data_IF_801494998349
#
_entry.id   IF_801494998349
#
_cell.length_a   1.000
_cell.length_b   1.000
_cell.length_c   1.000
_cell.angle_alpha   90.00
_cell.angle_beta   90.00
_cell.angle_gamma   90.00
#
_symmetry.space_group_name_H-M   'P 1'
#
loop_
_entity.id
_entity.type
_entity.pdbx_description
1 polymer ?
#
# COMPACT_ATOMS: atom_id res chain seq x y z
N UNK A 1 -8.76 14.23 29.26
CA UNK A 1 -8.74 12.74 29.61
C UNK A 1 -8.56 11.38 28.47
N UNK A 2 -8.77 11.57 27.55
CA UNK A 2 -8.66 10.30 26.46
C UNK A 2 -8.04 10.83 25.47
N UNK A 3 -7.17 12.22 25.78
CA UNK A 3 -5.95 12.47 24.42
C UNK A 3 -4.57 12.10 25.34
N UNK A 4 -4.54 11.77 26.41
CA UNK A 4 -3.44 11.44 27.34
C UNK A 4 -3.28 9.81 27.12
N UNK A 5 -4.09 9.09 27.33
CA UNK A 5 -3.52 7.58 27.01
C UNK A 5 -3.47 7.19 25.63
N UNK A 6 -4.00 8.14 24.70
CA UNK A 6 -3.79 7.23 22.95
C UNK A 6 -2.76 8.28 22.85
N UNK A 7 -1.74 9.03 23.06
CA UNK A 7 -0.44 9.26 22.68
C UNK A 7 0.53 8.32 23.16
N UNK A 8 0.19 7.61 24.51
CA UNK A 8 1.10 6.62 24.70
C UNK A 8 1.29 5.45 23.83
N UNK A 9 -0.02 4.95 23.17
CA UNK A 9 0.36 3.68 22.10
C UNK A 9 0.75 4.18 20.75
N UNK A 10 0.94 5.66 20.47
CA UNK A 10 1.30 6.00 19.16
C UNK A 10 3.03 5.87 18.95
N UNK A 11 3.58 5.34 20.40
CA UNK A 11 5.19 5.90 20.07
C UNK A 11 5.59 4.75 19.93
N UNK A 12 5.35 3.32 19.34
CA UNK A 12 5.67 2.24 19.50
C UNK A 12 5.89 1.79 17.95
N UNK A 13 5.66 2.48 16.91
CA UNK A 13 5.87 2.29 16.01
C UNK A 13 5.97 3.97 15.16
N UNK A 14 7.22 3.95 13.91
CA UNK A 14 6.89 4.79 13.38
C UNK A 14 6.13 5.44 12.73
N UNK A 15 5.87 6.53 12.64
CA UNK A 15 4.82 7.46 11.79
C UNK A 15 5.13 7.03 10.37
N UNK A 16 3.25 7.37 9.67
CA UNK A 16 3.46 6.58 8.07
C UNK A 16 3.05 7.83 7.41
N UNK A 17 3.32 9.15 6.66
CA UNK A 17 2.71 9.56 6.13
C UNK A 17 2.39 9.50 4.82
N UNK A 18 1.05 9.67 4.49
CA UNK A 18 0.71 9.22 3.76
C UNK A 18 -0.54 10.46 2.95
N UNK A 19 -0.63 10.57 1.59
CA UNK A 19 -1.50 11.44 1.24
C UNK A 19 -2.73 11.25 1.39
N UNK A 20 -3.61 12.19 1.77
CA UNK A 20 -5.06 12.23 1.12
C UNK A 20 -5.46 11.15 -0.10
N UNK A 21 -5.82 10.69 -0.27
CA UNK A 21 -5.96 9.33 -1.41
C UNK A 21 -6.83 10.52 -2.73
N UNK A 22 -7.45 11.25 -2.47
CA UNK A 22 -7.50 12.50 -3.43
C UNK A 22 -6.63 13.48 -4.22
N UNK A 23 -5.73 13.08 -3.11
CA UNK A 23 -4.38 13.86 -3.99
C UNK A 23 -3.19 13.02 -4.08
N UNK A 24 -3.12 11.90 -4.52
CA UNK A 24 -2.59 11.19 -5.20
C UNK A 24 -2.46 11.26 -6.66
N UNK A 25 -1.26 11.51 -7.16
CA UNK A 25 -0.61 11.93 -8.34
C UNK A 25 -0.85 10.53 -9.22
N UNK A 26 -2.82 10.38 -9.38
CA UNK A 26 -3.26 9.27 -10.26
C UNK A 26 -3.28 9.59 -11.30
N UNK A 27 -2.54 10.13 -12.21
CA UNK A 27 -2.23 10.37 -13.84
C UNK A 27 -1.11 10.55 -13.84
N UNK A 28 -0.74 9.99 -14.94
CA UNK A 28 0.58 10.50 -16.00
C UNK A 28 0.99 11.75 -15.73
N UNK A 29 -0.11 12.59 -16.40
CA UNK A 29 0.20 14.43 -16.43
C UNK A 29 0.19 14.34 -14.90
N UNK A 30 -0.59 14.26 -13.82
CA UNK A 30 0.13 14.72 -12.18
C UNK A 30 1.29 14.37 -12.03
N UNK A 31 1.83 12.83 -12.28
CA UNK A 31 2.87 12.71 -11.74
C UNK A 31 4.05 13.57 -12.73
N UNK A 32 3.66 13.87 -13.96
CA UNK A 32 4.98 14.68 -15.02
C UNK A 32 5.29 15.97 -14.14
N UNK A 33 4.01 16.19 -13.91
CA UNK A 33 3.50 17.71 -13.78
C UNK A 33 4.14 18.44 -12.39
N UNK A 34 4.12 17.72 -11.34
CA UNK A 34 4.43 17.77 -10.05
C UNK A 34 5.93 16.90 -9.75
N UNK A 35 6.13 16.27 -10.67
CA UNK A 35 7.95 15.98 -10.62
C UNK A 35 8.96 16.87 -10.08
N UNK A 36 10.08 16.68 -9.36
CA UNK A 36 10.77 17.42 -9.22
C UNK A 36 12.16 16.72 -9.39
N UNK A 37 13.51 17.78 -8.81
CA UNK A 37 14.86 16.77 -8.45
C UNK A 37 14.95 16.17 -7.29
N UNK A 38 14.63 16.77 -6.28
CA UNK A 38 14.78 15.81 -4.97
C UNK A 38 13.71 14.45 -5.44
N UNK A 39 12.90 14.70 -5.65
CA UNK A 39 12.44 13.10 -6.28
C UNK A 39 13.12 11.83 -6.68
N UNK A 40 13.41 12.76 -8.54
CA UNK A 40 14.10 12.47 -9.04
C UNK A 40 15.92 11.70 -9.11
N UNK A 41 16.85 12.75 -7.89
CA UNK A 41 17.69 12.34 -7.22
C UNK A 41 17.48 10.73 -6.09
N UNK A 42 16.20 11.02 -5.27
CA UNK A 42 15.67 9.82 -3.97
C UNK A 42 15.74 8.51 -5.29
N UNK A 43 15.06 8.75 -5.95
CA UNK A 43 14.28 7.60 -7.12
C UNK A 43 15.28 6.85 -7.39
N UNK A 44 16.47 7.63 -8.44
CA UNK A 44 17.65 7.12 -8.48
C UNK A 44 18.69 6.26 -7.42
N UNK A 45 18.41 6.96 -6.20
CA UNK A 45 19.09 5.87 -5.31
C UNK A 45 19.00 4.41 -5.15
N UNK A 46 17.39 4.54 -5.57
CA UNK A 46 16.66 2.70 -5.20
C UNK A 46 16.47 2.11 -6.65
N UNK A 47 16.49 2.79 -7.49
CA UNK A 47 16.20 2.16 -9.01
C UNK A 47 17.13 0.87 -9.38
N UNK A 48 18.21 1.29 -9.13
CA UNK A 48 19.32 -0.11 -9.20
C UNK A 48 19.36 -1.52 -7.94
N UNK A 49 18.60 -1.13 -7.37
CA UNK A 49 18.50 -2.13 -6.16
C UNK A 49 17.74 -2.95 -6.34
N UNK A 50 17.65 -4.51 -6.32
CA UNK A 50 16.86 -5.74 -6.74
C UNK A 50 16.35 -6.58 -5.20
N UNK A 51 15.29 -6.86 -6.11
CA UNK A 51 14.85 -8.16 -4.93
C UNK A 51 16.30 -9.31 -4.19
N UNK A 52 16.70 -9.45 -4.52
CA UNK A 52 17.89 -10.07 -4.37
C UNK A 52 18.71 -9.51 -3.82
N UNK A 53 18.98 -8.18 -3.63
CA UNK A 53 20.32 -7.32 -2.78
C UNK A 53 19.67 -7.73 -1.64
N UNK A 54 20.63 -7.91 -0.61
CA UNK A 54 20.27 -7.97 1.00
C UNK A 54 19.25 -7.03 1.42
N UNK A 55 18.86 -6.93 2.21
CA UNK A 55 18.05 -5.98 3.44
C UNK A 55 18.89 -5.39 4.24
N UNK A 56 19.69 -4.99 4.14
CA UNK A 56 20.78 -3.73 4.60
C UNK A 56 21.23 -3.07 3.66
N UNK A 57 21.28 -3.61 2.46
CA UNK A 57 21.85 -3.00 1.21
C UNK A 57 20.54 -2.13 1.12
N UNK A 58 19.53 -2.83 0.68
CA UNK A 58 18.30 -2.24 0.34
C UNK A 58 17.70 -0.96 1.31
N UNK A 59 17.98 -1.25 2.82
CA UNK A 59 17.51 -0.31 3.96
C UNK A 59 18.37 0.67 4.18
N UNK A 60 20.45 0.59 3.16
CA UNK A 60 21.05 1.81 3.30
C UNK A 60 20.92 2.92 2.14
N UNK A 61 19.78 1.69 1.00
CA UNK A 61 19.35 2.73 -0.17
C UNK A 61 18.42 3.66 -0.04
N UNK A 62 17.26 2.94 0.68
CA UNK A 62 16.57 3.30 1.60
C UNK A 62 16.63 5.00 2.07
N UNK A 63 17.05 4.89 3.06
CA UNK A 63 17.95 5.47 3.78
C UNK A 63 18.51 6.84 3.29
N UNK A 64 19.12 6.60 2.00
CA UNK A 64 20.11 8.06 1.31
C UNK A 64 18.89 7.93 0.32
N UNK A 65 17.74 7.30 -0.32
CA UNK A 65 16.72 7.80 -0.67
C UNK A 65 15.97 9.34 0.42
N UNK A 66 15.97 8.89 1.61
CA UNK A 66 14.88 9.88 1.91
C UNK A 66 15.64 11.00 2.31
N UNK A 67 17.24 10.84 2.30
CA UNK A 67 18.09 12.38 2.77
C UNK A 67 17.66 12.99 1.70
N UNK A 68 16.84 12.51 0.22
CA UNK A 68 17.35 13.44 -0.51
C UNK A 68 16.02 14.52 -1.03
N UNK A 69 15.29 13.96 -0.34
CA UNK A 69 13.14 14.45 -0.35
C UNK A 69 13.61 15.44 1.36
N UNK A 70 12.44 16.36 0.91
CA UNK A 70 12.29 17.93 2.28
C UNK A 70 11.46 16.58 3.31
N UNK A 71 11.63 16.71 4.60
CA UNK A 71 10.67 16.90 5.75
C UNK A 71 9.49 16.53 5.17
N UNK A 72 8.78 15.42 5.74
CA UNK A 72 7.17 15.21 5.57
C UNK A 72 6.53 16.32 6.31
N UNK A 73 5.48 16.55 5.64
CA UNK A 73 4.56 18.18 5.91
C UNK A 73 3.75 17.57 7.15
N UNK A 74 3.28 19.20 7.51
CA UNK A 74 2.51 18.91 8.36
C UNK A 74 0.74 18.13 8.30
N UNK A 75 0.53 17.05 9.33
CA UNK A 75 -0.99 16.66 9.72
C UNK A 75 -1.75 17.44 8.63
N UNK A 76 -2.87 16.80 7.97
CA UNK A 76 -3.75 18.16 7.52
C UNK A 76 -5.03 16.75 7.69
N UNK A 77 -5.90 17.80 8.79
CA UNK A 77 -7.29 16.98 9.23
C UNK A 77 -8.11 17.31 8.16
N UNK A 78 -8.79 15.77 8.06
CA UNK A 78 -10.12 15.94 6.88
C UNK A 78 -10.89 16.78 7.48
N UNK A 79 -11.38 17.97 6.32
CA UNK A 79 -12.83 18.82 6.10
C UNK A 79 -14.22 18.16 6.23
N UNK A 80 -15.02 19.58 6.93
CA UNK A 80 -16.25 18.51 7.33
C UNK A 80 -17.05 18.55 5.77
N UNK A 81 -17.01 18.75 5.21
CA UNK A 81 -17.19 18.36 3.78
C UNK A 81 -16.62 17.22 3.15
N UNK A 82 -15.64 16.70 3.11
CA UNK A 82 -14.46 15.51 2.93
C UNK A 82 -15.42 14.48 4.26
N UNK A 83 -15.76 14.42 5.39
CA UNK A 83 -16.16 14.05 6.64
C UNK A 83 -17.73 13.59 6.13
N UNK A 84 -18.46 14.36 5.77
CA UNK A 84 -19.77 14.25 5.22
C UNK A 84 -19.89 13.39 4.02
N UNK A 85 -19.02 13.27 3.06
CA UNK A 85 -18.86 12.42 2.13
C UNK A 85 -18.94 11.21 2.34
N UNK A 86 -18.79 10.76 3.34
CA UNK A 86 -18.16 9.21 4.01
C UNK A 86 -19.40 9.10 4.58
N UNK A 87 -19.00 7.60 4.70
CA UNK A 87 -20.43 6.43 5.45
C UNK A 87 -19.70 7.28 6.93
N UNK A 88 -20.93 6.79 7.92
CA UNK A 88 -20.43 6.89 9.31
C UNK A 88 -19.74 6.18 9.92
N UNK A 89 -18.08 5.70 9.70
CA UNK A 89 -17.20 5.12 9.74
C UNK A 89 -16.06 6.22 10.42
N UNK A 90 -15.26 5.77 11.18
CA UNK A 90 -14.37 6.16 12.23
C UNK A 90 -13.15 5.99 11.24
N UNK A 91 -13.13 6.47 10.12
CA UNK A 91 -11.24 6.69 9.73
C UNK A 91 -10.15 7.04 10.29
N UNK A 92 -10.70 7.94 10.88
CA UNK A 92 -9.88 8.91 11.47
C UNK A 92 -8.84 8.05 13.29
N UNK A 93 -9.88 7.31 13.12
CA UNK A 93 -9.59 6.05 14.67
C UNK A 93 -8.46 4.91 14.25
N UNK A 94 -8.74 4.92 13.02
CA UNK A 94 -8.24 3.72 12.18
C UNK A 94 -6.94 3.70 11.94
N UNK A 95 -6.64 5.42 11.06
CA UNK A 95 -5.07 5.84 11.05
C UNK A 95 -4.24 6.02 11.60
N UNK A 96 -5.17 6.53 13.25
CA UNK A 96 -4.51 6.44 14.53
C UNK A 96 -3.84 5.28 14.80
N UNK A 97 -5.00 4.43 14.84
CA UNK A 97 -4.32 3.09 15.44
C UNK A 97 -3.04 2.49 14.86
N UNK A 98 -3.06 3.10 13.28
CA UNK A 98 -1.97 2.32 12.78
C UNK A 98 -0.74 3.64 12.34
N UNK A 99 -0.66 4.36 12.85
CA UNK A 99 0.16 5.58 13.03
C UNK A 99 0.13 6.06 11.85
N UNK A 100 -1.00 6.01 10.77
CA UNK A 100 -1.13 6.58 9.25
C UNK A 100 -1.55 8.56 9.70
N UNK A 101 -0.66 9.06 9.26
CA UNK A 101 -0.66 10.86 9.83
C UNK A 101 -0.95 11.21 8.17
N UNK A 102 -2.25 11.55 7.82
CA UNK A 102 -2.62 12.04 6.70
C UNK A 102 -2.20 13.77 6.35
N UNK A 103 -1.51 13.49 5.34
CA UNK A 103 -0.75 14.92 4.68
C UNK A 103 -1.45 15.55 3.41
N UNK A 104 -0.43 16.51 3.16
CA UNK A 104 -0.92 17.63 2.24
C UNK A 104 0.62 18.12 1.49
N UNK A 105 0.45 18.28 0.26
CA UNK A 105 1.46 18.43 -0.10
C UNK A 105 1.93 18.03 -1.94
N UNK A 106 3.35 18.76 -2.43
CA UNK A 106 3.75 17.85 -3.07
C UNK A 106 3.70 16.16 -3.44
N UNK A 107 2.51 15.87 -4.27
CA UNK A 107 1.91 14.81 -4.50
C UNK A 107 3.01 13.42 -4.90
N UNK A 108 4.01 14.21 -5.68
CA UNK A 108 5.07 13.09 -5.91
C UNK A 108 5.74 12.93 -5.30
N UNK A 109 6.27 13.99 -4.41
CA UNK A 109 7.44 13.86 -3.35
C UNK A 109 7.15 13.11 -2.01
N UNK A 110 5.87 13.40 -1.91
CA UNK A 110 5.02 12.83 -0.72
C UNK A 110 4.55 11.65 -0.83
N UNK A 111 4.51 10.82 -2.01
CA UNK A 111 3.84 9.42 -2.06
C UNK A 111 5.35 8.44 -2.36
N UNK A 112 6.48 9.37 -3.17
CA UNK A 112 7.33 8.80 -2.73
C UNK A 112 8.09 8.45 -1.46
N UNK A 113 7.85 9.68 -0.53
CA UNK A 113 8.18 9.48 0.90
C UNK A 113 7.69 8.41 1.69
N UNK A 114 6.54 8.33 1.00
CA UNK A 114 5.56 7.30 1.85
C UNK A 114 5.88 5.64 1.65
N UNK A 115 6.08 5.63 0.19
CA UNK A 115 6.71 4.33 0.19
C UNK A 115 8.08 3.94 0.59
N UNK A 116 9.13 4.96 0.92
CA UNK A 116 10.64 4.89 1.23
C UNK A 116 10.27 4.27 2.97
N UNK A 117 9.14 5.15 3.40
CA UNK A 117 9.20 5.26 4.77
C UNK A 117 8.23 3.57 5.13
N UNK A 118 7.42 3.25 4.80
CA UNK A 118 6.57 2.12 4.48
C UNK A 118 8.13 0.92 4.58
N UNK A 119 8.79 1.05 3.26
CA UNK A 119 9.75 -0.03 3.31
C UNK A 119 11.19 0.00 4.63
N UNK A 120 11.24 1.32 4.70
CA UNK A 120 12.48 1.53 5.61
C UNK A 120 12.18 0.91 6.87
N UNK A 121 10.51 0.81 7.40
CA UNK A 121 10.19 0.22 8.32
C UNK A 121 9.98 -0.86 8.68
N UNK A 122 9.73 -1.75 7.57
CA UNK A 122 9.67 -3.31 7.17
C UNK A 122 11.03 -3.68 7.20
N UNK A 123 11.45 -3.08 6.38
CA UNK A 123 13.00 -3.47 6.56
C UNK A 123 13.82 -3.63 7.76
N UNK A 124 13.81 -2.23 8.74
CA UNK A 124 14.06 -2.69 10.07
C UNK A 124 13.76 -3.37 10.63
N UNK A 125 12.25 -3.71 10.53
CA UNK A 125 11.61 -4.89 11.38
C UNK A 125 11.94 -6.07 11.26
N UNK A 126 12.09 -6.32 9.84
CA UNK A 126 12.69 -7.99 9.32
C UNK A 126 14.31 -7.79 9.61
N UNK A 127 15.15 -6.92 9.78
CA UNK A 127 16.77 -6.83 10.63
C UNK A 127 16.70 -6.93 11.71
N UNK A 128 15.45 -6.82 12.41
CA UNK A 128 16.18 -6.28 13.97
C UNK A 128 15.29 -7.83 14.56
N UNK A 129 13.54 -8.22 14.25
CA UNK A 129 13.05 -9.17 15.10
C UNK A 129 13.23 -10.22 14.11
N UNK A 130 13.98 -10.34 12.52
CA UNK A 130 13.49 -11.78 11.91
C UNK A 130 12.47 -11.29 11.41
N UNK A 131 12.09 -12.23 10.31
CA UNK A 131 10.68 -12.62 9.50
C UNK A 131 10.33 -13.93 9.22
N UNK A 132 9.57 -14.82 9.21
CA UNK A 132 9.19 -16.08 8.50
C UNK A 132 8.60 -16.46 7.45
N UNK A 133 8.09 -15.17 6.75
CA UNK A 133 8.04 -15.49 5.40
C UNK A 133 9.43 -16.31 4.35
N UNK A 134 8.20 -16.72 3.86
CA UNK A 134 8.83 -17.89 2.44
C UNK A 134 10.22 -16.99 1.75
N UNK A 135 10.66 -17.30 0.91
CA UNK A 135 12.00 -16.34 -0.20
C UNK A 135 11.34 -16.00 -0.90
N UNK A 136 10.05 -16.21 -1.27
CA UNK A 136 9.05 -16.27 -2.57
C UNK A 136 8.18 -14.59 -1.98
N UNK A 137 7.34 -15.29 -0.75
CA UNK A 137 6.61 -14.11 -0.19
C UNK A 137 7.52 -12.76 0.65
N UNK A 138 8.81 -13.08 0.61
CA UNK A 138 9.84 -11.51 1.10
C UNK A 138 9.98 -11.07 -0.27
N UNK A 139 9.97 -11.76 -1.75
CA UNK A 139 10.57 -10.78 -3.11
C UNK A 139 9.26 -10.52 -3.36
N UNK A 140 7.82 -10.98 -3.43
CA UNK A 140 7.14 -10.18 -3.98
C UNK A 140 6.25 -9.06 -2.68
N UNK A 141 7.02 -8.96 -1.31
CA UNK A 141 6.82 -7.59 -0.95
C UNK A 141 7.61 -6.50 -1.53
N UNK A 142 9.31 -7.07 -1.71
CA UNK A 142 9.84 -6.21 -2.07
C UNK A 142 9.92 -5.48 -3.24
N UNK A 143 9.83 -6.27 -4.24
CA UNK A 143 9.24 -6.13 -5.88
C UNK A 143 7.95 -4.90 -5.85
N UNK A 144 7.10 -5.11 -4.77
CA UNK A 144 5.77 -4.03 -5.31
C UNK A 144 5.99 -2.89 -4.26
N UNK A 145 7.34 -2.74 -4.21
CA UNK A 145 8.04 -1.18 -3.61
C UNK A 145 8.58 -0.59 -4.59
N UNK A 146 9.47 -1.83 -5.66
CA UNK A 146 10.61 -1.66 -6.78
C UNK A 146 9.42 -1.24 -7.74
N UNK A 147 8.50 -1.91 -7.90
CA UNK A 147 7.56 -1.56 -9.00
C UNK A 147 6.90 0.16 -8.99
N UNK A 148 7.05 0.38 -8.08
CA UNK A 148 6.11 1.48 -7.88
C UNK A 148 7.47 2.71 -7.82
N UNK A 149 8.58 2.75 -7.74
CA UNK A 149 10.16 3.53 -7.80
C UNK A 149 9.87 3.72 -9.04
N UNK A 150 9.65 2.52 -10.14
CA UNK A 150 10.45 1.95 -11.54
C UNK A 150 9.18 2.56 -12.38
N UNK A 151 7.95 2.37 -12.24
CA UNK A 151 6.55 3.32 -12.85
C UNK A 151 6.64 4.96 -12.48
N UNK A 152 7.00 5.05 -11.07
CA UNK A 152 7.15 6.82 -10.96
C UNK A 152 8.84 7.45 -11.83
N UNK A 153 9.40 6.87 -11.79
CA UNK A 153 11.25 6.88 -12.49
C UNK A 153 10.62 7.09 -14.28
N UNK A 154 9.93 5.88 -14.53
CA UNK A 154 9.33 5.77 -15.92
C UNK A 154 8.68 6.50 -16.85
N UNK A 155 7.32 7.34 -15.10
CA UNK A 155 6.50 7.85 -16.06
C UNK A 155 7.38 9.73 -15.87
N UNK A 156 7.78 10.14 -14.86
CA UNK A 156 8.45 10.88 -14.51
C UNK A 156 9.54 11.65 -14.64
N UNK A 157 10.70 10.95 -14.75
CA UNK A 157 11.67 11.04 -14.73
C UNK A 157 12.68 10.56 -16.17
N UNK A 158 12.81 9.23 -16.46
CA UNK A 158 12.65 8.76 -17.51
C UNK A 158 13.10 9.79 -19.27
N UNK A 159 13.98 10.09 -19.92
CA UNK A 159 13.73 10.84 -20.73
C UNK A 159 13.71 12.73 -20.76
N UNK A 160 13.67 12.81 -19.11
CA UNK A 160 13.77 14.26 -18.80
C UNK A 160 14.52 15.23 -18.43
N UNK A 161 15.06 16.36 -18.53
CA UNK A 161 16.12 16.99 -17.23
C UNK A 161 16.98 16.52 -16.17
N UNK A 162 15.55 15.73 -15.45
CA UNK A 162 15.94 15.75 -14.24
C UNK A 162 16.99 14.01 -14.16
N UNK A 163 16.77 13.54 -15.17
CA UNK A 163 17.83 11.86 -15.42
C UNK A 163 19.18 12.37 -15.35
N UNK A 164 19.65 13.47 -16.47
CA UNK A 164 21.05 13.21 -16.34
C UNK A 164 21.32 14.07 -15.44
N UNK A 165 20.59 15.12 -14.20
CA UNK A 165 20.58 15.40 -13.08
C UNK A 165 21.06 14.82 -11.76
N UNK A 166 20.29 13.80 -11.77
CA UNK A 166 20.28 12.96 -11.11
C UNK A 166 21.81 11.70 -11.24
N UNK A 167 22.16 11.63 -11.85
CA UNK A 167 22.63 10.76 -13.05
C UNK A 167 24.50 11.42 -12.56
N UNK A 168 24.31 12.62 -12.46
CA UNK A 168 25.74 13.24 -12.14
C UNK A 168 26.05 13.41 -10.87
N UNK A 169 25.20 12.62 -9.41
CA UNK A 169 25.35 12.79 -7.90
C UNK A 169 26.13 11.56 -7.49
N UNK A 170 27.12 11.52 -6.69
CA UNK A 170 28.07 10.77 -6.00
C UNK A 170 27.05 10.54 -4.56
N UNK A 171 27.06 9.09 -4.20
CA UNK A 171 26.09 9.03 -3.03
C UNK A 171 27.08 8.36 -2.01
N UNK A 172 27.04 8.87 -0.82
CA UNK A 172 27.46 8.40 0.46
C UNK A 172 26.57 7.19 0.96
N UNK A 173 26.89 6.27 1.16
CA UNK A 173 26.53 5.05 1.83
C UNK A 173 26.68 4.79 3.63
N UNK A 174 25.99 5.79 4.43
CA UNK A 174 25.72 5.58 5.86
C UNK A 174 24.90 4.93 6.55
N UNK A 175 24.95 3.85 7.19
CA UNK A 175 24.23 2.87 7.57
C UNK A 175 23.54 3.35 9.11
N UNK A 176 22.46 3.47 8.88
CA UNK A 176 22.06 4.03 10.17
C UNK A 176 21.25 2.61 11.00
N UNK A 177 21.62 1.85 12.03
CA UNK A 177 20.23 1.09 12.54
C UNK A 177 19.34 1.85 13.45
N UNK A 178 18.38 2.03 12.68
CA UNK A 178 17.57 2.49 14.03
C UNK A 178 17.09 1.37 14.47
N UNK A 179 16.97 1.65 16.04
CA UNK A 179 16.83 0.31 17.29
C UNK A 179 15.01 0.26 17.69
N UNK A 180 14.39 -0.23 16.27
CA UNK A 180 13.19 -0.73 16.50
C UNK A 180 12.84 -2.04 17.58
N UNK A 181 11.91 -1.46 19.03
CA UNK A 181 11.59 -2.46 19.38
C UNK A 181 10.54 -3.61 18.65
N UNK A 182 11.40 -4.86 18.59
CA UNK A 182 9.82 -5.80 17.48
C UNK A 182 9.09 -6.18 18.68
N UNK A 183 7.81 -6.90 18.58
CA UNK A 183 7.04 -7.50 18.62
C UNK A 183 5.81 -7.29 18.22
N UNK A 184 4.56 -8.47 18.32
CA UNK A 184 3.52 -8.75 17.89
C UNK A 184 2.77 -7.64 17.13
N UNK A 185 2.21 -6.75 17.72
CA UNK A 185 1.16 -5.62 17.65
C UNK A 185 2.38 -4.57 16.99
N UNK A 186 3.56 -4.38 17.00
CA UNK A 186 4.20 -3.75 16.17
C UNK A 186 4.23 -4.02 14.54
N UNK A 187 4.44 -5.53 14.46
CA UNK A 187 4.14 -6.28 13.18
C UNK A 187 2.92 -6.01 12.31
N UNK A 188 2.11 -6.03 13.15
CA UNK A 188 0.59 -6.06 13.38
C UNK A 188 0.27 -4.69 12.36
N UNK A 189 0.88 -3.30 12.90
CA UNK A 189 0.85 -2.43 13.01
C UNK A 189 1.91 -1.95 11.53
N UNK A 190 2.95 -2.40 11.09
CA UNK A 190 3.97 -2.11 10.08
C UNK A 190 3.43 -2.64 8.87
N UNK A 191 2.79 -3.88 9.41
CA UNK A 191 2.41 -4.60 8.23
C UNK A 191 0.95 -3.84 7.16
N UNK A 192 0.17 -3.64 8.07
CA UNK A 192 -0.56 -2.31 7.59
C UNK A 192 -0.62 -1.35 7.12
N UNK A 193 0.89 -0.46 7.63
CA UNK A 193 1.48 0.51 7.15
C UNK A 193 1.78 0.15 5.63
N UNK A 194 2.53 -1.19 5.56
CA UNK A 194 2.95 -1.30 4.16
C UNK A 194 2.00 -1.02 3.40
N UNK A 195 0.84 -2.13 3.50
CA UNK A 195 -0.32 -2.67 3.00
C UNK A 195 -1.06 -0.81 2.43
N UNK A 196 -1.21 -0.27 3.14
CA UNK A 196 -1.08 1.22 3.20
C UNK A 196 -1.01 1.82 1.62
N UNK A 197 0.44 1.83 1.55
CA UNK A 197 1.29 2.59 1.18
C UNK A 197 1.55 2.16 -0.38
N UNK A 198 1.05 0.18 -0.18
CA UNK A 198 0.87 -0.48 -1.60
C UNK A 198 -0.48 -0.13 -2.47
N UNK A 199 -1.43 -0.37 -1.38
CA UNK A 199 -2.78 0.52 -2.21
C UNK A 199 -2.61 2.26 -2.77
N UNK A 200 -2.03 2.94 -2.08
CA UNK A 200 -1.72 3.93 -3.17
C UNK A 200 -1.11 4.18 -3.95
N UNK A 201 -0.16 3.07 -3.99
CA UNK A 201 0.86 2.35 -5.65
C UNK A 201 -0.50 1.95 -6.56
N UNK A 202 -1.69 1.14 -5.99
CA UNK A 202 -2.37 0.62 -7.06
C UNK A 202 -3.24 1.91 -7.15
N UNK A 203 -3.58 3.01 -6.49
CA UNK A 203 -4.70 3.96 -6.67
C UNK A 203 -3.87 5.17 -7.88
N UNK A 204 -2.64 4.77 -7.90
CA UNK A 204 -1.72 5.93 -8.54
C UNK A 204 -1.56 5.11 -10.28
N UNK A 205 -1.27 3.37 -9.89
CA UNK A 205 -1.05 2.54 -11.30
C UNK A 205 -2.28 2.71 -12.25
N UNK A 206 -3.65 2.26 -11.48
CA UNK A 206 -4.80 2.18 -11.89
C UNK A 206 -5.25 3.14 -12.54
N UNK A 207 -4.87 4.78 -11.97
CA UNK A 207 -5.45 5.84 -12.45
C UNK A 207 -4.79 6.30 -13.70
N UNK A 208 -3.15 6.46 -13.74
CA UNK A 208 -2.84 5.92 -14.44
C UNK A 208 -3.01 5.43 -16.09
N UNK A 209 -3.23 3.93 -15.84
CA UNK A 209 -3.73 2.99 -16.81
C UNK A 209 -5.58 4.14 -17.24
N UNK A 210 -6.39 4.43 -16.41
CA UNK A 210 -7.53 4.88 -16.57
C UNK A 210 -7.04 5.69 -17.50
N UNK A 211 -6.27 7.01 -17.39
CA UNK A 211 -5.49 8.32 -18.05
C UNK A 211 -5.42 7.37 -19.44
N UNK A 212 -4.79 7.01 -19.11
CA UNK A 212 -3.59 6.34 -20.63
C UNK A 212 -4.57 5.32 -22.04
N UNK A 213 -5.87 4.63 -21.36
CA UNK A 213 -7.04 3.72 -21.97
C UNK A 213 -7.77 4.75 -22.88
N UNK A 214 -7.95 6.20 -21.80
CA UNK A 214 -8.64 7.08 -22.19
C UNK A 214 -8.07 7.71 -23.40
N UNK A 215 -6.81 8.63 -23.15
CA UNK A 215 -5.96 9.36 -24.31
C UNK A 215 -5.37 8.29 -25.78
N UNK A 216 -4.91 6.85 -24.93
CA UNK A 216 -4.39 6.33 -26.02
C UNK A 216 -5.17 5.04 -26.31
N UNK A 217 -6.16 4.48 -26.54
CA UNK A 217 -6.38 2.73 -26.78
C UNK A 217 -5.85 2.12 -27.21
N UNK A 218 -4.78 2.68 -27.95
CA UNK A 218 -4.39 1.95 -29.10
C UNK A 218 -2.49 1.49 -28.13
N UNK A 219 -2.50 2.71 -27.04
CA UNK A 219 -1.30 2.26 -26.41
C UNK A 219 -1.24 1.14 -25.90
N UNK A 220 -0.74 0.15 -26.26
CA UNK A 220 -1.01 -1.26 -25.91
C UNK A 220 0.08 -1.92 -24.89
N UNK A 221 0.94 -1.23 -25.18
CA UNK A 221 2.51 -1.43 -24.26
C UNK A 221 2.01 -0.40 -23.16
N UNK A 222 1.87 0.73 -23.40
CA UNK A 222 1.66 1.44 -21.51
C UNK A 222 0.64 0.81 -20.87
N UNK A 223 -0.55 0.14 -21.47
CA UNK A 223 -1.94 -0.01 -20.93
C UNK A 223 -1.21 -1.49 -19.80
N UNK A 224 -0.42 -2.81 -21.29
CA UNK A 224 0.39 -3.63 -20.43
C UNK A 224 1.08 -3.80 -18.94
N UNK A 225 2.17 -2.79 -19.50
CA UNK A 225 3.14 -2.03 -18.41
C UNK A 225 2.20 -1.61 -17.21
N UNK A 226 1.64 -0.72 -17.27
CA UNK A 226 0.26 -0.48 -15.91
C UNK A 226 -0.18 -1.45 -15.45
N UNK A 227 -0.55 -2.19 -15.91
CA UNK A 227 -1.11 -3.58 -15.56
C UNK A 227 -0.86 -4.27 -14.81
N UNK A 228 0.99 -4.75 -15.33
CA UNK A 228 1.98 -5.43 -14.81
C UNK A 228 2.29 -4.67 -13.68
N UNK A 229 2.22 -3.42 -13.42
CA UNK A 229 2.62 -2.65 -12.48
C UNK A 229 1.74 -2.96 -11.19
N UNK A 230 0.23 -2.62 -11.57
CA UNK A 230 -0.87 -2.98 -10.77
C UNK A 230 -0.82 -4.35 -9.73
N UNK A 231 -0.45 -5.07 -11.25
CA UNK A 231 -0.28 -6.88 -10.49
C UNK A 231 0.39 -7.01 -9.45
N UNK A 232 1.73 -6.52 -10.08
CA UNK A 232 2.95 -6.68 -8.95
C UNK A 232 2.95 -6.25 -7.23
N UNK A 233 2.00 -5.03 -7.60
CA UNK A 233 1.61 -4.09 -6.22
C UNK A 233 0.38 -5.38 -5.33
N UNK A 234 -0.54 -5.98 -6.46
CA UNK A 234 -1.95 -6.58 -5.46
C UNK A 234 -0.98 -7.74 -5.16
N UNK A 235 0.14 -8.51 -5.83
CA UNK A 235 0.73 -9.76 -4.98
C UNK A 235 1.20 -9.17 -3.84
N UNK A 236 2.28 -7.89 -3.85
CA UNK A 236 3.06 -7.34 -2.70
C UNK A 236 1.73 -7.48 -1.51
N UNK A 237 0.23 -6.54 -2.21
CA UNK A 237 -0.42 -6.64 -0.73
C UNK A 237 -0.72 -7.70 -0.34
N UNK A 238 -0.64 -8.80 -0.69
CA UNK A 238 -0.95 -10.49 -0.72
C UNK A 238 0.02 -10.57 0.92
N UNK A 239 1.14 -10.33 0.28
CA UNK A 239 2.50 -10.52 1.20
C UNK A 239 2.38 -9.64 2.09
N UNK A 240 1.96 -8.30 1.94
CA UNK A 240 2.13 -7.39 3.47
C UNK A 240 1.28 -7.77 4.23
N UNK A 241 -0.22 -8.50 4.22
CA UNK A 241 -0.94 -9.30 4.84
C UNK A 241 -0.61 -10.51 5.82
N UNK A 242 0.20 -11.38 5.11
CA UNK A 242 0.95 -12.27 5.73
C UNK A 242 2.03 -11.68 6.59
N UNK A 243 2.69 -10.75 6.51
CA UNK A 243 3.78 -10.42 7.37
C UNK A 243 3.12 -9.58 8.51
N UNK A 244 1.77 -8.89 7.83
CA UNK A 244 1.46 -8.29 9.30
C UNK A 244 1.07 -9.62 10.54
N UNK A 245 0.57 -10.29 9.79
CA UNK A 245 0.58 -11.82 10.77
C UNK A 245 1.54 -12.64 10.90
N UNK A 246 2.79 -12.34 10.62
CA UNK A 246 3.97 -12.98 10.90
C UNK A 246 4.35 -13.38 12.26
N UNK A 247 3.60 -13.95 13.33
CA UNK A 247 3.39 -14.14 14.70
C UNK A 247 2.03 -15.37 14.95
N UNK A 248 2.39 -15.43 15.89
CA UNK A 248 1.61 -17.12 16.58
C UNK A 248 0.23 -16.10 17.29
N UNK A 249 -0.73 -17.42 16.89
CA UNK A 249 -2.00 -17.35 17.62
C UNK A 249 -2.20 -16.72 18.90
N UNK A 250 -1.45 -17.39 19.65
CA UNK A 250 -1.74 -16.84 21.16
C UNK A 250 -1.12 -14.91 21.22
N UNK A 251 -0.38 -14.57 20.36
CA UNK A 251 -0.03 -13.46 20.14
C UNK A 251 -0.99 -12.93 19.99
N UNK A 252 -1.74 -12.86 18.83
CA UNK A 252 -3.02 -12.20 18.01
C UNK A 252 -3.94 -12.42 19.53
N UNK A 253 -3.89 -13.80 19.81
CA UNK A 253 -5.00 -13.32 21.13
C UNK A 253 -4.95 -12.63 22.35
N UNK A 254 -3.91 -13.04 22.83
CA UNK A 254 -3.22 -11.77 24.21
C UNK A 254 -2.93 -10.89 23.95
N UNK A 255 -2.83 -9.77 22.79
CA UNK A 255 -1.71 -8.89 22.67
C UNK A 255 -2.68 -7.94 21.11
N UNK A 256 -2.81 -8.28 20.12
CA UNK A 256 -3.17 -7.54 18.92
C UNK A 256 -4.27 -7.94 19.12
N UNK A 257 -5.00 -8.63 19.12
CA UNK A 257 -6.69 -8.66 19.16
C UNK A 257 -7.43 -7.68 20.19
N UNK A 258 -6.96 -7.88 21.29
CA UNK A 258 -7.85 -6.68 22.57
C UNK A 258 -7.08 -5.11 22.32
N UNK A 259 -5.77 -5.03 21.72
CA UNK A 259 -5.73 -3.70 21.50
C UNK A 259 -6.28 -3.43 20.46
N UNK A 260 -7.34 -3.99 19.47
CA UNK A 260 -8.28 -3.46 18.52
C UNK A 260 -9.83 -3.43 18.94
N UNK A 261 -9.93 -3.50 20.49
CA UNK A 261 -11.26 -3.88 21.18
C UNK A 261 -11.69 -2.86 21.97
N UNK A 262 -12.83 -2.23 22.21
CA UNK A 262 -13.06 -1.05 23.37
C UNK A 262 -12.52 -1.76 24.88
N UNK A 263 -11.61 -1.03 25.73
CA UNK A 263 -11.57 0.44 25.71
C UNK A 263 -10.80 0.73 24.84
N UNK A 264 -9.61 0.21 24.27
CA UNK A 264 -8.93 1.05 23.11
C UNK A 264 -8.91 1.59 22.06
N UNK A 265 -10.09 0.78 21.27
CA UNK A 265 -10.88 1.53 19.88
C UNK A 265 -12.31 1.11 20.23
N UNK A 266 -12.87 1.84 19.62
CA UNK A 266 -14.40 1.88 19.62
C UNK A 266 -15.16 1.48 18.25
N UNK A 267 -14.36 1.68 17.28
CA UNK A 267 -14.75 1.32 16.09
C UNK A 267 -15.06 -0.38 16.17
N UNK A 268 -15.66 -0.36 15.07
CA UNK A 268 -15.97 -1.81 14.52
C UNK A 268 -14.83 -2.33 13.61
N UNK A 269 -13.78 -2.16 13.99
CA UNK A 269 -12.54 -2.08 13.23
C UNK A 269 -12.38 -3.14 11.94
N UNK A 270 -12.07 -2.74 10.67
CA UNK A 270 -12.05 -3.14 9.50
C UNK A 270 -11.41 -2.91 8.39
N UNK A 271 -10.30 -3.13 7.64
CA UNK A 271 -9.83 -2.55 6.13
C UNK A 271 -10.94 -2.57 5.67
N UNK A 272 -12.56 -2.24 5.67
CA UNK A 272 -13.16 -1.20 5.12
C UNK A 272 -13.14 -0.35 5.09
N UNK A 273 -12.69 0.59 6.29
CA UNK A 273 -12.39 1.87 7.06
C UNK A 273 -11.53 2.53 6.21
N UNK A 274 -10.60 1.63 5.47
CA UNK A 274 -9.62 2.39 4.84
C UNK A 274 -10.02 3.36 3.37
N UNK A 275 -10.12 4.59 3.65
CA UNK A 275 -10.24 5.66 2.73
C UNK A 275 -9.46 4.89 1.32
N UNK A 276 -8.83 4.75 1.25
CA UNK A 276 -7.84 4.84 -0.23
C UNK A 276 -8.20 3.42 -0.85
N UNK A 277 -8.64 2.31 -0.06
CA UNK A 277 -9.50 1.06 -0.48
C UNK A 277 -10.76 1.13 -1.09
N UNK A 278 -11.39 2.12 -0.58
CA UNK A 278 -13.01 3.03 -1.72
C UNK A 278 -12.60 3.32 -2.64
N UNK A 279 -11.49 4.57 -2.69
CA UNK A 279 -11.15 5.13 -3.84
C UNK A 279 -10.59 3.83 -4.80
N UNK A 280 -9.82 2.91 -4.56
CA UNK A 280 -9.35 1.91 -5.77
C UNK A 280 -10.54 1.07 -6.17
N UNK A 281 -11.59 0.83 -5.37
CA UNK A 281 -12.72 0.06 -5.72
C UNK A 281 -13.15 0.76 -7.41
N UNK A 282 -13.47 2.33 -6.38
CA UNK A 282 -14.28 3.20 -7.62
C UNK A 282 -13.14 3.40 -9.11
N UNK A 283 -11.96 3.57 -8.47
CA UNK A 283 -11.26 3.50 -9.75
C UNK A 283 -11.27 2.09 -10.75
N UNK A 284 -10.93 0.83 -10.31
CA UNK A 284 -11.67 -0.51 -11.09
C UNK A 284 -12.50 -0.55 -11.76
N UNK A 285 -13.87 0.24 -10.59
CA UNK A 285 -14.93 0.17 -11.58
C UNK A 285 -14.97 1.48 -12.78
N UNK A 286 -14.03 2.55 -12.58
CA UNK A 286 -13.96 3.29 -13.83
C UNK A 286 -13.49 2.53 -15.25
N UNK A 287 -12.00 1.76 -14.81
CA UNK A 287 -11.64 1.36 -15.85
C UNK A 287 -12.40 -0.21 -16.32
N UNK A 288 -13.16 -0.99 -15.90
CA UNK A 288 -14.30 -2.19 -15.97
C UNK A 288 -14.72 -1.71 -17.61
N UNK A 289 -15.09 -0.99 -17.78
CA UNK A 289 -15.79 -0.48 -19.24
C UNK A 289 -14.90 -0.30 -19.86
N UNK A 290 -13.55 0.38 -19.82
CA UNK A 290 -12.16 0.81 -20.85
C UNK A 290 -11.72 -0.87 -21.57
N UNK A 291 -12.15 -2.14 -20.37
CA UNK A 291 -11.39 -3.25 -20.53
C UNK A 291 -12.11 -4.07 -21.03
N UNK A 292 -13.87 -3.72 -21.53
CA UNK A 292 -14.45 -4.61 -22.06
C UNK A 292 -14.36 -5.43 -23.55
N UNK A 293 -14.05 -4.39 -24.09
CA UNK A 293 -13.02 -4.83 -25.82
C UNK A 293 -11.46 -4.24 -25.43
N UNK A 294 -10.72 -5.10 -24.91
CA UNK A 294 -9.16 -4.42 -25.22
C UNK A 294 -8.54 -5.61 -26.36
N UNK A 295 -7.24 -4.88 -26.82
CA UNK A 295 -6.69 -5.57 -27.30
C UNK A 295 -6.02 -6.74 -26.79
N UNK A 296 -5.77 -8.08 -27.18
CA UNK A 296 -5.42 -9.44 -26.85
C UNK A 296 -4.70 -9.38 -25.74
N UNK A 297 -3.51 -8.66 -25.92
CA UNK A 297 -2.43 -8.31 -24.77
C UNK A 297 -2.69 -7.60 -23.41
N UNK A 298 -3.75 -6.64 -23.64
CA UNK A 298 -3.79 -6.29 -22.67
C UNK A 298 -5.50 -6.99 -21.99
N UNK A 299 -6.18 -7.61 -22.69
CA UNK A 299 -7.17 -8.50 -21.94
C UNK A 299 -6.30 -9.74 -21.32
N UNK A 300 -5.03 -10.53 -21.58
CA UNK A 300 -3.96 -10.82 -20.99
C UNK A 300 -3.52 -10.24 -19.58
N UNK A 301 -3.33 -9.22 -19.44
CA UNK A 301 -2.53 -8.53 -18.49
C UNK A 301 -3.78 -7.87 -17.54
N UNK A 302 -4.96 -7.94 -17.80
CA UNK A 302 -5.90 -7.66 -16.86
C UNK A 302 -6.26 -8.56 -16.02
N UNK A 303 -6.53 -9.86 -17.10
CA UNK A 303 -6.35 -11.37 -16.49
C UNK A 303 -5.61 -11.96 -15.20
N UNK A 304 -4.55 -11.61 -15.44
CA UNK A 304 -3.13 -11.87 -14.17
C UNK A 304 -3.46 -10.90 -13.10
N UNK A 305 -4.25 -9.37 -13.54
CA UNK A 305 -4.53 -8.36 -12.22
C UNK A 305 -5.38 -8.92 -11.57
N UNK A 306 -6.15 -9.54 -12.66
CA UNK A 306 -7.77 -10.10 -11.46
C UNK A 306 -7.19 -11.58 -10.79
N UNK A 307 -6.53 -12.25 -11.66
CA UNK A 307 -6.08 -13.50 -10.60
C UNK A 307 -5.10 -12.99 -9.00
N UNK A 308 -4.06 -11.86 -9.38
CA UNK A 308 -3.46 -11.25 -8.37
C UNK A 308 -4.34 -10.93 -7.32
N UNK A 309 -5.60 -10.19 -7.63
CA UNK A 309 -6.66 -9.77 -7.32
C UNK A 309 -7.12 -11.15 -6.09
N UNK A 310 -7.42 -11.88 -6.85
CA UNK A 310 -8.18 -13.10 -6.21
C UNK A 310 -7.17 -13.72 -5.13
N UNK A 311 -5.63 -13.85 -5.03
CA UNK A 311 -4.84 -14.31 -4.33
C UNK A 311 -4.11 -13.22 -3.21
N UNK A 312 -4.48 -12.02 -3.38
CA UNK A 312 -4.48 -10.90 -2.32
C UNK A 312 -5.71 -11.55 -1.15
N UNK A 313 -6.60 -11.68 -1.82
CA UNK A 313 -8.18 -12.01 -0.93
C UNK A 313 -7.71 -13.34 -0.26
N UNK A 314 -6.85 -14.65 -1.14
CA UNK A 314 -6.36 -15.64 -0.54
C UNK A 314 -5.66 -15.73 0.92
N UNK A 315 -4.82 -14.78 0.54
CA UNK A 315 -3.50 -14.27 1.52
C UNK A 315 -4.79 -13.57 3.05
N UNK A 316 -5.04 -12.56 2.75
CA UNK A 316 -6.16 -12.02 3.88
C UNK A 316 -7.44 -13.04 4.41
N UNK A 317 -7.84 -13.90 3.57
CA UNK A 317 -8.50 -15.27 4.53
C UNK A 317 -7.66 -16.07 4.91
N UNK A 318 -6.51 -16.91 4.88
CA UNK A 318 -5.42 -17.35 5.03
C UNK A 318 -4.72 -17.25 6.35
N UNK A 319 -4.88 -15.35 6.59
CA UNK A 319 -4.05 -14.64 7.96
C UNK A 319 -5.53 -14.69 8.71
N UNK A 320 -6.68 -14.65 8.58
CA UNK A 320 -7.57 -14.36 9.32
C UNK A 320 -8.33 -16.04 9.76
N UNK A 321 -7.99 -16.96 9.23
CA UNK A 321 -7.99 -18.16 9.46
C UNK A 321 -7.23 -18.94 10.51
N UNK A 322 -5.92 -18.30 10.44
CA UNK A 322 -4.91 -19.15 11.23
C UNK A 322 -5.12 -18.27 12.97
N UNK A 323 -6.14 -17.01 13.04
CA UNK A 323 -6.37 -16.55 13.86
C UNK A 323 -7.82 -16.66 14.43
N UNK A 324 -8.28 -17.85 13.96
CA UNK A 324 -9.48 -18.45 14.41
C UNK A 324 -10.70 -17.87 13.53
N UNK A 325 -10.76 -16.93 12.75
CA UNK A 325 -11.75 -16.44 12.02
C UNK A 325 -12.60 -17.17 11.30
N UNK A 326 -12.41 -18.73 11.35
CA UNK A 326 -12.96 -19.46 10.49
C UNK A 326 -14.15 -20.25 11.49
N UNK A 327 -13.63 -19.75 12.84
CA UNK A 327 -15.15 -20.16 13.57
C UNK A 327 -15.59 -18.59 14.48
N UNK A 328 -14.89 -17.51 14.60
CA UNK A 328 -15.50 -16.55 15.26
C UNK A 328 -16.04 -15.39 14.03
N UNK A 329 -16.52 -14.49 14.68
CA UNK A 329 -17.03 -13.59 13.81
C UNK A 329 -16.02 -12.29 13.63
N UNK A 330 -16.44 -11.52 12.72
CA UNK A 330 -15.62 -10.48 12.14
C UNK A 330 -15.90 -9.18 14.10
N UNK A 331 -14.45 -8.49 13.79
CA UNK A 331 -14.46 -7.25 14.26
C UNK A 331 -15.39 -6.30 14.19
N UNK A 332 -16.23 -6.08 13.04
CA UNK A 332 -17.02 -5.30 12.42
C UNK A 332 -18.79 -6.07 13.52
N UNK A 333 -18.82 -7.76 13.03
CA UNK A 333 -20.12 -7.60 13.70
C UNK A 333 -20.00 -8.75 14.82
N UNK A 334 -19.81 -8.17 15.86
CA UNK A 334 -19.43 -8.89 17.14
C UNK A 334 -20.62 -9.69 17.57
N UNK A 335 -20.90 -11.03 17.60
CA UNK A 335 -21.75 -11.72 17.92
C UNK A 335 -22.99 -12.15 16.82
N UNK A 336 -21.97 -12.25 15.89
CA UNK A 336 -22.72 -12.74 14.59
C UNK A 336 -22.36 -14.15 14.14
N UNK A 337 -23.39 -15.03 13.82
CA UNK A 337 -22.96 -16.37 13.66
C UNK A 337 -22.34 -16.70 12.30
N UNK A 338 -22.01 -15.49 11.91
CA UNK A 338 -21.13 -15.73 10.59
C UNK A 338 -19.80 -15.76 10.51
N UNK A 339 -18.74 -16.66 10.10
CA UNK A 339 -17.57 -16.70 10.65
C UNK A 339 -16.72 -15.50 9.45
N UNK A 340 -15.43 -14.93 10.38
CA UNK A 340 -14.92 -13.96 9.53
C UNK A 340 -14.64 -14.11 7.91
N UNK A 341 -13.87 -15.18 7.83
CA UNK A 341 -13.76 -16.16 7.04
C UNK A 341 -14.79 -15.63 5.57
N UNK A 342 -15.42 -16.37 6.22
CA UNK A 342 -16.87 -16.24 4.77
C UNK A 342 -17.49 -15.02 4.82
N UNK A 343 -17.40 -14.22 5.55
CA UNK A 343 -17.35 -12.26 4.93
C UNK A 343 -16.75 -11.71 4.00
N UNK A 344 -15.34 -12.76 4.32
CA UNK A 344 -14.17 -11.95 3.55
C UNK A 344 -14.28 -13.16 2.15
N UNK A 345 -14.49 -14.22 1.72
CA UNK A 345 -15.22 -15.06 0.85
C UNK A 345 -16.00 -14.38 -0.04
N UNK A 346 -17.13 -13.67 0.45
CA UNK A 346 -18.08 -13.05 -0.06
C UNK A 346 -17.70 -11.69 -0.29
N UNK A 347 -16.73 -10.78 -0.30
CA UNK A 347 -16.02 -9.56 -0.26
C UNK A 347 -15.20 -10.05 -1.60
N UNK A 348 -14.32 -10.55 -1.49
CA UNK A 348 -13.95 -11.42 -2.61
C UNK A 348 -14.34 -11.54 -3.81
N UNK A 349 -15.60 -12.57 -3.79
CA UNK A 349 -16.38 -12.65 -4.73
C UNK A 349 -17.21 -11.36 -5.41
N UNK A 350 -17.74 -10.72 -4.78
CA UNK A 350 -18.58 -9.51 -4.98
C UNK A 350 -17.61 -8.71 -5.85
N UNK A 351 -16.33 -8.28 -5.37
CA UNK A 351 -15.47 -7.50 -5.42
C UNK A 351 -14.39 -7.86 -7.09
N UNK A 352 -14.50 -9.16 -6.69
CA UNK A 352 -14.07 -9.84 -8.29
C UNK A 352 -15.12 -9.34 -9.62
N UNK A 353 -16.18 -9.51 -9.14
CA UNK A 353 -17.30 -9.60 -9.80
C UNK A 353 -17.20 -8.38 -10.80
N UNK A 354 -17.36 -7.62 -9.47
CA UNK A 354 -17.11 -5.74 -9.83
C UNK A 354 -16.24 -5.56 -10.75
N UNK A 355 -15.01 -5.96 -10.56
CA UNK A 355 -13.60 -5.64 -11.33
C UNK A 355 -13.97 -6.13 -13.04
N UNK A 356 -14.56 -7.98 -13.04
CA UNK A 356 -14.80 -8.21 -14.30
C UNK A 356 -15.29 -7.73 -15.32
N UNK A 357 -14.70 -7.51 -16.77
CA UNK A 357 -15.46 -6.64 -17.43
C UNK A 357 -16.74 -7.19 -17.93
N UNK A 358 -17.84 -7.22 -18.36
CA UNK A 358 -18.97 -7.20 -19.17
C UNK A 358 -18.71 -7.66 -20.83
N UNK A 359 -18.05 -9.14 -20.74
CA UNK A 359 -17.74 -9.42 -22.38
C UNK A 359 -19.13 -9.70 -23.20
N UNK A 360 -19.21 -9.02 -24.39
CA UNK A 360 -19.92 -9.71 -25.76
C UNK A 360 -19.74 -11.45 -25.48
N UNK A 361 -21.05 -11.72 -25.59
CA UNK A 361 -21.19 -13.26 -25.79
C UNK A 361 -19.99 -13.73 -27.28
N UNK A 362 -19.41 -14.25 -27.30
CA UNK A 362 -18.34 -15.07 -28.33
C UNK A 362 -19.19 -15.12 -29.58
#
# INVERSE_FOLDING_TARGET
MIEVDIQAHSADVPPLHLLKAEQLPATRGAVTGTMNQRVADALRTVIDITPQDSDRRALAAVDAALTCLASPPAAAAYTDAERKALPDDLYEEHDLFFGAIRVTGNSVETFVSTMLEALRSQLDDALSAGITLSSGERADLREAFWTTFHMVWRIGVAGTPFENAARARAWVTDVRTGDVKGGPLIRWRLGHQVFFALIQGLIVSVGCLEECLRDDPDDVDSACRLLEDATALMIGSGASLRYAGDFTRTHYADSVRPAMMPPHINAKFSGLQLRDHRILLKLLHRVKPLVASPAPAVDKSYRLLLDAMSTAYDAHISVCSRFGGDRESSLRTPGSTVPAVEVLQRFRDRRLGAATPDRPAE
#
